data_IF_030231079972
#
_entry.id   IF_030231079972
#
_cell.length_a   1.000
_cell.length_b   1.000
_cell.length_c   1.000
_cell.angle_alpha   90.00
_cell.angle_beta   90.00
_cell.angle_gamma   90.00
#
_symmetry.space_group_name_H-M   'P 1'
#
loop_
_entity.id
_entity.type
_entity.pdbx_description
1 polymer ?
#
# COMPACT_ATOMS: atom_id res chain seq x y z
N UNK A 1 -8.91 -6.68 3.05
CA UNK A 1 -8.89 -6.13 4.34
C UNK A 1 -9.13 -4.74 4.84
N UNK A 2 -10.10 -3.89 5.18
CA UNK A 2 -10.57 -2.34 5.01
C UNK A 2 -9.79 -2.38 6.63
N UNK A 3 -9.10 -1.11 7.02
CA UNK A 3 -8.56 -0.45 8.18
C UNK A 3 -8.71 0.86 7.87
N UNK A 4 -9.26 1.48 9.24
CA UNK A 4 -9.91 2.99 8.99
C UNK A 4 -10.44 3.38 10.18
N UNK A 5 -10.02 4.66 9.76
CA UNK A 5 -10.37 5.99 10.82
C UNK A 5 -11.86 6.47 10.27
N UNK A 6 -12.97 6.49 10.88
CA UNK A 6 -14.01 6.96 10.31
C UNK A 6 -14.37 8.23 11.39
N UNK A 7 -14.49 9.81 10.82
CA UNK A 7 -15.07 9.61 9.20
C UNK A 7 -13.74 10.54 8.28
N UNK A 8 -12.07 9.98 9.00
CA UNK A 8 -11.02 10.52 8.08
C UNK A 8 -11.02 10.24 7.08
N UNK A 9 -10.72 8.45 6.95
CA UNK A 9 -10.50 7.85 6.09
C UNK A 9 -10.14 6.30 6.60
N UNK A 10 -9.98 5.58 5.49
CA UNK A 10 -9.66 4.04 5.48
C UNK A 10 -8.34 3.89 4.38
N UNK A 11 -8.22 2.47 5.12
CA UNK A 11 -6.65 1.96 3.89
C UNK A 11 -7.38 0.56 3.49
N UNK A 12 -6.95 -0.01 2.57
CA UNK A 12 -7.17 -1.43 2.18
C UNK A 12 -6.06 -2.25 1.76
N UNK A 13 -5.50 -3.42 2.27
CA UNK A 13 -4.59 -4.24 2.50
C UNK A 13 -5.35 -5.61 2.50
N UNK A 14 -4.57 -5.91 1.96
CA UNK A 14 -4.54 -8.08 1.83
C UNK A 14 -3.05 -8.93 1.71
N UNK A 15 -3.24 -10.13 1.96
CA UNK A 15 -1.89 -10.93 1.70
C UNK A 15 -2.03 -11.13 0.44
N UNK A 16 -0.46 -11.50 0.07
CA UNK A 16 -0.50 -12.12 -1.14
C UNK A 16 0.39 -13.16 -1.07
N UNK A 17 -0.17 -13.79 -1.47
CA UNK A 17 0.84 -15.65 -1.54
C UNK A 17 1.77 -15.87 -2.86
N UNK A 18 1.66 -15.12 -3.95
CA UNK A 18 1.92 -15.57 -5.42
C UNK A 18 3.04 -14.13 -4.99
N UNK A 19 4.58 -14.73 -6.17
CA UNK A 19 5.48 -13.40 -5.91
C UNK A 19 5.17 -11.84 -6.37
N UNK A 20 5.83 -11.09 -5.00
CA UNK A 20 5.56 -9.57 -5.11
C UNK A 20 7.14 -9.21 -5.93
N UNK A 21 6.91 -8.90 -6.44
CA UNK A 21 7.98 -7.17 -6.91
C UNK A 21 9.13 -7.15 -5.83
N UNK A 22 10.45 -7.44 -6.25
CA UNK A 22 10.90 -6.69 -4.93
C UNK A 22 10.80 -7.44 -3.39
N UNK A 23 10.24 -8.35 -3.41
CA UNK A 23 10.36 -9.44 -1.79
C UNK A 23 10.76 -10.63 -2.00
N UNK A 24 11.05 -11.10 -0.87
CA UNK A 24 11.58 -12.76 -1.04
C UNK A 24 10.88 -13.44 -0.21
N UNK A 25 10.01 -12.76 0.28
CA UNK A 25 8.96 -13.84 1.73
C UNK A 25 7.34 -13.83 1.40
N UNK A 26 7.19 -14.79 1.77
CA UNK A 26 5.53 -15.18 1.57
C UNK A 26 4.77 -15.77 3.11
N UNK A 27 3.78 -14.67 3.23
CA UNK A 27 3.06 -14.14 2.49
C UNK A 27 3.65 -12.82 2.18
N UNK A 28 3.18 -11.86 1.47
CA UNK A 28 3.81 -10.28 1.57
C UNK A 28 2.41 -9.41 2.27
N UNK A 29 2.65 -8.52 3.07
CA UNK A 29 1.30 -7.73 2.98
C UNK A 29 1.01 -6.85 1.64
N UNK A 30 0.26 -6.35 1.29
CA UNK A 30 0.18 -5.59 0.45
C UNK A 30 -1.28 -4.61 0.64
N UNK A 31 -0.60 -3.14 0.39
CA UNK A 31 -1.48 -1.84 0.54
C UNK A 31 -2.18 -1.39 -1.05
N UNK A 32 -3.71 -2.01 -1.10
CA UNK A 32 -4.03 -1.64 -2.09
C UNK A 32 -4.42 -0.32 -2.27
N UNK A 33 -5.00 0.49 -1.18
CA UNK A 33 -5.39 1.77 -1.43
C UNK A 33 -5.35 2.24 0.28
N UNK A 34 -5.18 3.98 0.07
CA UNK A 34 -5.06 4.65 1.68
C UNK A 34 -6.45 5.82 0.76
N UNK A 35 -7.61 6.02 1.43
CA UNK A 35 -8.14 6.82 1.25
C UNK A 35 -8.35 7.87 2.46
N UNK A 36 -8.61 9.06 2.48
CA UNK A 36 -7.95 10.14 3.64
C UNK A 36 -9.24 11.42 2.80
N UNK A 37 -10.17 11.83 3.47
CA UNK A 37 -11.10 12.54 3.26
C UNK A 37 -10.18 14.02 3.20
N UNK A 38 -10.40 15.16 2.36
CA UNK A 38 -10.11 15.96 2.07
C UNK A 38 -9.85 17.22 2.66
N UNK A 39 -11.13 17.12 3.77
CA UNK A 39 -11.11 17.48 5.15
C UNK A 39 -10.19 17.24 6.03
N UNK A 40 -9.55 15.72 5.92
CA UNK A 40 -8.33 15.42 7.09
C UNK A 40 -7.06 15.43 6.29
N UNK A 41 -7.13 16.05 5.16
CA UNK A 41 -5.43 15.73 4.71
C UNK A 41 -4.43 16.68 5.29
N UNK A 42 -3.31 16.47 4.97
CA UNK A 42 -2.24 16.83 5.83
C UNK A 42 -2.07 16.62 6.86
N UNK A 43 -2.49 16.09 7.84
CA UNK A 43 -2.53 15.48 9.43
C UNK A 43 -1.83 14.57 10.11
N UNK A 44 -1.46 13.98 8.81
CA UNK A 44 -1.20 12.33 9.19
C UNK A 44 -1.60 11.17 9.48
N UNK A 45 -3.03 11.65 9.02
CA UNK A 45 -3.80 10.05 8.81
C UNK A 45 -3.69 9.25 7.90
N UNK A 46 -2.74 9.38 6.76
CA UNK A 46 -2.26 8.58 6.16
C UNK A 46 -1.61 7.59 6.22
N UNK A 47 -0.37 8.25 6.65
CA UNK A 47 0.55 7.53 7.65
C UNK A 47 0.18 6.47 8.73
N UNK A 48 -0.73 7.09 9.26
CA UNK A 48 -0.95 6.71 10.40
C UNK A 48 -1.79 5.36 9.68
N UNK A 49 -2.64 5.37 8.77
CA UNK A 49 -3.38 3.84 8.27
C UNK A 49 -2.20 2.92 7.77
N UNK A 50 -1.55 3.23 7.03
CA UNK A 50 -0.32 2.84 6.79
C UNK A 50 0.53 1.73 7.85
N UNK A 51 0.75 2.63 8.64
CA UNK A 51 0.75 1.92 10.28
C UNK A 51 0.21 0.76 10.63
N UNK A 52 -1.06 1.30 10.47
CA UNK A 52 -2.13 0.12 11.15
C UNK A 52 -1.74 -1.53 10.27
N UNK A 53 -2.10 -0.95 8.54
CA UNK A 53 -1.78 -1.90 8.03
C UNK A 53 -0.59 -2.87 7.99
N UNK A 54 0.69 -1.95 8.04
CA UNK A 54 2.03 -3.07 8.89
C UNK A 54 1.63 -3.71 9.91
N UNK A 55 0.79 -3.01 11.08
CA UNK A 55 0.72 -3.70 12.35
C UNK A 55 -0.28 -5.05 11.71
N UNK A 56 -1.27 -4.95 11.14
CA UNK A 56 -1.97 -6.13 11.01
C UNK A 56 -1.14 -7.36 9.84
N UNK A 57 -0.42 -6.71 9.18
CA UNK A 57 0.38 -7.70 8.24
C UNK A 57 1.13 -8.66 9.07
N UNK A 58 2.12 -8.06 10.03
CA UNK A 58 2.96 -8.36 10.97
C UNK A 58 2.45 -9.83 11.33
N UNK A 59 0.91 -8.95 12.25
CA UNK A 59 0.15 -10.14 13.10
C UNK A 59 -0.43 -11.17 12.25
N UNK A 60 -0.06 -10.99 11.32
CA UNK A 60 -0.73 -11.98 9.80
C UNK A 60 0.41 -13.21 9.56
N UNK A 61 1.80 -12.78 10.08
CA UNK A 61 3.17 -13.19 10.09
C UNK A 61 3.96 -12.91 8.98
N UNK A 62 3.59 -11.60 8.00
CA UNK A 62 4.21 -11.53 7.14
C UNK A 62 5.28 -10.88 7.63
N UNK A 63 6.29 -10.69 7.27
CA UNK A 63 7.94 -9.97 7.21
C UNK A 63 8.03 -8.79 6.07
N UNK A 64 7.47 -8.54 5.10
CA UNK A 64 7.64 -7.77 4.19
C UNK A 64 5.79 -7.23 3.61
N UNK A 65 5.95 -5.70 3.56
CA UNK A 65 4.93 -5.00 2.57
C UNK A 65 5.05 -4.59 1.64
N UNK A 66 4.16 -4.46 0.69
CA UNK A 66 4.09 -4.12 -0.72
C UNK A 66 2.88 -3.04 -1.32
N UNK A 67 2.88 -2.20 -2.32
CA UNK A 67 2.16 -1.65 -2.39
C UNK A 67 2.46 -1.20 -4.29
N UNK A 68 1.98 -0.59 -5.05
CA UNK A 68 1.94 0.16 -5.97
C UNK A 68 1.14 0.95 -6.21
N UNK A 69 1.87 2.23 -7.54
CA UNK A 69 0.73 3.07 -8.11
C UNK A 69 1.01 3.31 -9.58
N UNK A 70 0.63 4.32 -10.41
CA UNK A 70 0.67 4.12 -11.89
C UNK A 70 1.97 5.04 -11.52
N UNK A 71 2.72 5.07 -12.51
CA UNK A 71 3.60 5.53 -13.07
C UNK A 71 3.80 7.44 -13.07
N UNK A 72 2.71 7.42 -13.40
CA UNK A 72 1.85 9.22 -13.79
C UNK A 72 1.51 9.39 -12.40
N UNK A 73 1.07 8.82 -11.38
CA UNK A 73 1.04 9.44 -9.85
C UNK A 73 2.01 9.71 -8.95
N UNK A 74 2.11 10.94 -9.27
CA UNK A 74 3.81 11.67 -8.35
C UNK A 74 2.96 12.23 -6.94
N UNK A 75 1.99 12.02 -6.88
CA UNK A 75 1.70 12.52 -5.32
C UNK A 75 1.94 10.89 -4.36
N UNK A 76 0.78 9.93 -5.22
CA UNK A 76 1.73 8.47 -4.74
C UNK A 76 3.10 8.24 -4.42
N UNK A 77 3.45 8.35 -5.66
CA UNK A 77 4.89 8.20 -5.27
C UNK A 77 5.40 8.87 -4.43
N UNK A 78 5.52 10.08 -4.05
CA UNK A 78 6.07 10.95 -2.83
C UNK A 78 5.40 10.53 -1.41
N UNK A 79 4.13 10.18 -1.46
CA UNK A 79 3.38 9.57 -0.01
C UNK A 79 4.43 8.11 -0.10
N UNK A 80 4.60 7.34 -0.60
CA UNK A 80 5.04 6.42 -0.64
C UNK A 80 6.35 5.98 0.29
N UNK A 81 7.16 7.07 -0.37
CA UNK A 81 8.44 7.42 -0.35
C UNK A 81 8.34 8.17 1.07
N UNK A 82 7.63 9.25 1.39
CA UNK A 82 7.54 9.54 2.80
C UNK A 82 7.15 8.53 3.83
N UNK A 83 6.37 7.18 3.57
CA UNK A 83 6.29 6.74 4.10
C UNK A 83 7.00 5.21 4.49
N UNK A 84 8.31 5.67 3.97
CA UNK A 84 9.24 4.78 4.44
C UNK A 84 9.39 3.45 3.34
N UNK A 85 8.36 3.22 2.38
CA UNK A 85 8.59 2.35 1.04
C UNK A 85 9.95 2.79 0.05
N UNK A 86 10.47 1.69 -0.74
CA UNK A 86 11.61 2.10 -1.69
C UNK A 86 11.40 1.45 -2.82
N UNK A 87 11.33 2.22 -3.68
CA UNK A 87 10.43 1.75 -5.55
C UNK A 87 11.42 0.43 -5.25
N UNK A 88 10.75 -0.86 -5.86
CA UNK A 88 11.48 -1.88 -6.53
C UNK A 88 11.71 -2.20 -7.61
N UNK A 89 11.03 -1.17 -8.91
CA UNK A 89 10.55 -1.51 -9.81
C UNK A 89 9.51 -0.68 -10.54
N UNK A 90 9.31 -0.50 -11.76
CA UNK A 90 8.47 -0.32 -13.16
C UNK A 90 8.26 -0.88 -13.83
N UNK A 91 7.52 -1.40 -13.93
CA UNK A 91 6.63 -2.59 -15.15
C UNK A 91 5.60 -2.40 -15.94
N UNK A 92 5.48 -2.67 -17.06
CA UNK A 92 4.41 -2.21 -18.24
C UNK A 92 3.43 -3.09 -18.49
N UNK A 93 2.34 -3.43 -18.26
CA UNK A 93 1.42 -3.79 -18.72
C UNK A 93 0.80 -4.37 -20.27
N UNK A 94 0.50 -5.40 -20.57
CA UNK A 94 -0.28 -5.59 -21.62
C UNK A 94 -1.52 -6.84 -21.59
N UNK A 95 -2.11 -6.24 -22.55
CA UNK A 95 -3.40 -6.89 -22.67
C UNK A 95 -3.64 -7.22 -24.41
N UNK A 96 -4.55 -8.58 -24.50
CA UNK A 96 -4.78 -8.82 -25.62
C UNK A 96 -6.11 -9.50 -26.12
N UNK A 97 -7.18 -9.19 -26.84
CA UNK A 97 -8.57 -9.88 -26.80
C UNK A 97 -8.25 -11.19 -27.71
N UNK A 98 -8.78 -12.10 -27.39
CA UNK A 98 -8.71 -13.29 -28.46
C UNK A 98 -10.10 -13.45 -29.37
#
# INVERSE_FOLDING_TARGET
MKIGERPAGFAQCQLRYDYVEGTETSPVGYLEGVFVDPAYRKQGHGRALVAACEDWARKQGCREFASDCELSNTQSLAFHLASGFREAGRIICFTKPL
#
